data_IF_052789588869
#
_entry.id   IF_052789588869
#
_cell.length_a   1.000
_cell.length_b   1.000
_cell.length_c   1.000
_cell.angle_alpha   90.00
_cell.angle_beta   90.00
_cell.angle_gamma   90.00
#
_symmetry.space_group_name_H-M   'P 1'
#
loop_
_entity.id
_entity.type
_entity.pdbx_description
1 polymer ?
#
# COMPACT_ATOMS: atom_id res chain seq x y z
N UNK A 1 -8.03 21.74 5.90
CA UNK A 1 -8.63 20.23 6.01
C UNK A 1 -7.59 19.49 5.60
N UNK A 2 -7.38 18.47 6.53
CA UNK A 2 -6.87 17.96 6.34
C UNK A 2 -6.38 16.37 5.36
N UNK A 3 -5.51 16.25 4.39
CA UNK A 3 -5.98 14.96 3.48
C UNK A 3 -6.26 13.77 4.24
N UNK A 4 -7.04 12.99 3.30
CA UNK A 4 -7.47 11.50 4.00
C UNK A 4 -5.71 10.91 3.93
N UNK A 5 -5.39 10.11 4.61
CA UNK A 5 -4.51 9.47 4.97
C UNK A 5 -4.40 8.13 4.66
N UNK A 6 -3.28 7.28 3.80
CA UNK A 6 -3.53 5.29 3.65
C UNK A 6 -2.30 5.53 4.33
N UNK A 7 -2.48 4.02 5.06
CA UNK A 7 -0.90 3.40 5.40
C UNK A 7 -1.27 1.47 4.73
N UNK A 8 -0.69 1.67 3.31
CA UNK A 8 -0.48 -0.14 3.44
C UNK A 8 0.94 -0.72 4.14
N UNK A 9 0.21 -1.68 4.94
CA UNK A 9 1.11 -2.98 5.10
C UNK A 9 0.98 -4.12 4.77
N UNK A 10 2.21 -4.67 4.50
CA UNK A 10 2.31 -6.23 4.70
C UNK A 10 3.84 -6.43 5.07
N UNK A 11 3.90 -7.79 5.33
CA UNK A 11 5.41 -8.30 6.12
C UNK A 11 6.57 -7.50 5.67
N UNK A 12 7.32 -7.47 4.42
CA UNK A 12 8.27 -6.76 4.16
C UNK A 12 8.49 -5.65 4.01
N UNK A 13 7.52 -5.01 3.17
CA UNK A 13 7.45 -4.00 2.75
C UNK A 13 8.37 -3.55 1.51
N UNK A 14 8.65 -5.23 1.30
CA UNK A 14 9.71 -4.46 -0.49
C UNK A 14 8.51 -5.13 -1.44
N UNK A 15 7.38 -5.47 -1.38
CA UNK A 15 6.76 -5.28 -2.72
C UNK A 15 5.34 -5.27 -2.56
N UNK A 16 4.41 -5.70 -1.75
CA UNK A 16 2.93 -5.39 -1.41
C UNK A 16 2.64 -3.84 -1.42
N UNK A 17 2.89 -4.03 -0.29
CA UNK A 17 2.08 -2.43 0.01
C UNK A 17 3.77 -1.23 -0.70
N UNK A 18 4.69 -1.95 -0.87
CA UNK A 18 5.37 -0.25 -1.74
C UNK A 18 4.54 -0.16 -3.30
N UNK A 19 4.15 -1.14 -4.13
CA UNK A 19 3.75 -1.53 -5.27
C UNK A 19 2.22 -0.71 -5.20
N UNK A 20 1.55 -0.63 -3.72
CA UNK A 20 0.29 -0.03 -3.68
C UNK A 20 0.59 1.56 -2.87
N UNK A 21 1.32 2.03 -2.30
CA UNK A 21 1.40 3.10 -2.09
C UNK A 21 2.03 3.55 -3.49
N UNK A 22 2.75 3.17 -3.88
CA UNK A 22 3.33 3.69 -5.55
C UNK A 22 2.04 4.34 -6.57
N UNK A 23 1.42 3.13 -6.45
CA UNK A 23 0.06 3.43 -7.64
C UNK A 23 -0.75 4.35 -7.32
N UNK A 24 -1.39 3.84 -5.49
CA UNK A 24 -2.13 5.54 -4.79
C UNK A 24 -1.53 6.64 -5.18
N UNK A 25 -0.05 6.85 -4.80
CA UNK A 25 0.37 8.14 -5.23
C UNK A 25 -0.19 8.72 -6.34
N UNK A 26 0.18 7.85 -7.52
CA UNK A 26 0.31 8.24 -8.95
C UNK A 26 -1.00 8.48 -9.52
N UNK A 27 -2.16 8.15 -8.55
CA UNK A 27 -3.62 8.51 -8.82
C UNK A 27 -4.17 9.27 -8.57
N UNK A 28 -3.51 9.64 -6.73
CA UNK A 28 -4.01 10.99 -6.00
C UNK A 28 -3.30 12.17 -6.12
N UNK A 29 -1.95 11.86 -6.25
CA UNK A 29 -1.65 12.97 -6.17
C UNK A 29 -0.78 13.39 -4.84
N UNK A 30 -1.43 14.85 -4.88
CA UNK A 30 -1.22 15.08 -3.23
C UNK A 30 -2.38 15.38 -2.50
N UNK A 31 -3.44 14.57 -3.36
CA UNK A 31 -4.83 14.99 -2.73
C UNK A 31 -4.90 13.91 -1.40
N UNK A 32 -3.99 12.55 -1.30
CA UNK A 32 -4.25 11.83 0.07
C UNK A 32 -2.82 11.74 0.93
N UNK A 33 -2.51 11.72 1.60
CA UNK A 33 -1.51 11.27 2.07
C UNK A 33 -1.08 9.80 2.06
N UNK A 34 0.43 9.60 1.55
CA UNK A 34 0.48 8.06 1.96
C UNK A 34 1.42 7.32 2.59
N UNK A 35 1.33 6.55 2.88
CA UNK A 35 2.27 5.84 3.51
C UNK A 35 2.26 4.03 3.33
N UNK A 36 3.56 3.30 4.19
CA UNK A 36 3.58 2.01 3.42
C UNK A 36 4.44 1.42 4.73
N UNK A 37 4.72 0.42 4.99
CA UNK A 37 4.90 -0.23 6.37
C UNK A 37 5.27 -1.44 6.37
N UNK A 38 6.09 -2.51 7.29
CA UNK A 38 6.09 -3.79 6.93
C UNK A 38 6.78 -4.00 8.57
N UNK A 39 5.69 -5.08 8.63
CA UNK A 39 5.92 -5.65 10.18
C UNK A 39 7.30 -6.35 10.51
N UNK A 40 7.79 -6.70 9.46
CA UNK A 40 9.48 -7.28 9.75
C UNK A 40 9.91 -6.79 7.94
N UNK A 41 10.30 -5.41 7.83
CA UNK A 41 11.14 -5.15 7.29
C UNK A 41 12.19 -5.70 6.25
N UNK A 42 12.07 -6.26 5.11
CA UNK A 42 13.24 -5.97 4.53
C UNK A 42 14.59 -5.06 4.09
N UNK A 43 15.42 -5.25 3.91
CA UNK A 43 16.84 -4.05 3.72
C UNK A 43 16.64 -3.89 2.61
N UNK A 44 16.08 -4.34 1.73
CA UNK A 44 15.59 -3.70 0.26
C UNK A 44 14.56 -3.49 -0.38
N UNK A 45 14.06 -2.77 -1.46
CA UNK A 45 12.98 -3.62 -2.38
C UNK A 45 13.44 -4.86 -2.90
N UNK A 46 12.32 -5.26 -2.95
CA UNK A 46 12.72 -6.53 -3.96
C UNK A 46 12.77 -6.28 -5.65
N UNK A 47 13.84 -6.66 -6.04
CA UNK A 47 14.52 -6.09 -7.40
C UNK A 47 13.47 -6.37 -8.48
N UNK A 48 12.72 -7.46 -8.41
CA UNK A 48 11.41 -7.78 -9.75
C UNK A 48 10.22 -7.13 -9.35
N UNK A 49 9.96 -6.49 -8.21
CA UNK A 49 8.84 -5.77 -8.26
C UNK A 49 9.80 -4.14 -8.71
N UNK A 50 10.70 -3.49 -8.49
CA UNK A 50 10.88 -2.21 -9.00
C UNK A 50 11.22 -2.23 -10.60
N UNK A 51 11.32 -3.43 -11.24
CA UNK A 51 11.24 -3.81 -12.54
C UNK A 51 9.92 -3.83 -12.77
N UNK A 52 9.12 -4.32 -12.16
CA UNK A 52 7.65 -4.85 -12.75
C UNK A 52 6.80 -3.23 -12.55
N UNK A 53 7.42 -2.71 -11.77
CA UNK A 53 6.87 -0.99 -11.86
C UNK A 53 7.05 -0.46 -12.80
N UNK A 54 8.46 -0.51 -12.65
CA UNK A 54 9.39 0.45 -14.11
C UNK A 54 8.62 0.03 -15.27
N UNK A 55 8.05 -1.06 -15.41
CA UNK A 55 7.38 -1.35 -16.68
C UNK A 55 5.60 -0.65 -17.04
N UNK A 56 4.95 -0.32 -16.15
CA UNK A 56 4.26 0.98 -15.90
C UNK A 56 4.21 2.41 -15.88
N UNK A 57 5.64 2.54 -16.04
CA UNK A 57 6.12 3.98 -15.40
C UNK A 57 6.82 4.32 -14.27
N UNK A 58 6.64 3.52 -13.63
CA UNK A 58 6.46 3.86 -11.82
C UNK A 58 7.89 3.86 -11.51
N UNK A 59 8.91 4.74 -10.86
CA UNK A 59 10.47 4.01 -10.42
C UNK A 59 9.97 4.11 -8.76
N UNK A 60 10.59 3.13 -8.28
CA UNK A 60 10.45 2.71 -7.05
C UNK A 60 11.78 2.54 -6.46
N UNK A 61 12.91 2.60 -7.31
CA UNK A 61 14.07 2.23 -6.88
C UNK A 61 14.57 3.32 -5.79
N UNK A 62 14.11 4.17 -5.19
CA UNK A 62 14.70 5.17 -4.49
C UNK A 62 13.67 4.92 -3.07
N UNK A 63 13.20 3.69 -2.91
CA UNK A 63 12.03 4.10 -1.67
C UNK A 63 13.27 2.84 -0.80
N UNK A 64 12.69 2.58 0.40
CA UNK A 64 13.23 1.96 1.35
C UNK A 64 12.31 0.95 2.03
N UNK A 65 11.95 -0.02 2.39
CA UNK A 65 11.39 -0.74 3.05
C UNK A 65 11.54 0.20 5.29
N UNK A 66 10.10 0.50 5.48
CA UNK A 66 10.38 1.00 6.48
C UNK A 66 9.53 -0.14 7.80
N UNK A 67 9.85 0.31 8.75
CA UNK A 67 8.96 -0.85 10.16
C UNK A 67 7.64 -0.03 10.24
N UNK A 68 6.64 -0.78 10.77
CA UNK A 68 5.31 -0.57 11.25
C UNK A 68 5.67 0.16 12.59
N UNK A 69 5.02 0.92 12.67
CA UNK A 69 4.85 1.71 14.15
C UNK A 69 3.22 2.36 14.37
N UNK A 70 3.23 1.94 15.75
CA UNK A 70 1.90 2.12 16.03
C UNK A 70 1.69 3.67 15.99
N UNK A 71 2.55 4.78 16.09
CA UNK A 71 2.22 6.06 15.58
C UNK A 71 1.88 6.12 14.35
N UNK A 72 2.49 5.27 13.03
CA UNK A 72 1.92 5.48 11.54
C UNK A 72 0.50 5.24 11.70
N UNK A 73 -0.09 3.87 12.51
CA UNK A 73 -1.15 3.63 12.58
C UNK A 73 -2.15 4.35 12.58
N UNK A 74 -1.97 4.97 14.12
CA UNK A 74 -2.80 6.44 14.88
C UNK A 74 -2.66 7.31 13.86
N UNK A 75 -1.76 7.67 12.60
CA UNK A 75 -2.09 8.41 12.22
C UNK A 75 -2.60 8.54 10.90
N UNK A 76 -3.15 7.28 10.70
CA UNK A 76 -3.46 6.95 9.62
C UNK A 76 -5.29 7.22 9.54
N UNK A 77 -5.94 7.38 8.53
CA UNK A 77 -7.73 7.42 8.58
C UNK A 77 -7.68 5.89 7.66
N UNK A 78 -7.36 5.16 7.28
CA UNK A 78 -7.49 4.14 6.60
C UNK A 78 -6.11 3.01 6.56
N UNK A 79 -6.28 1.87 6.95
CA UNK A 79 -5.01 0.64 6.72
C UNK A 79 -5.05 -0.03 6.39
N UNK A 80 -5.10 -0.78 5.80
CA UNK A 80 -4.88 -1.93 4.32
C UNK A 80 -3.52 -2.55 4.70
N UNK A 81 -4.24 -3.97 5.01
CA UNK A 81 -3.21 -4.91 4.96
C UNK A 81 -3.17 -5.86 3.59
N UNK A 82 -1.91 -6.60 3.93
CA UNK A 82 -1.70 -7.27 2.74
C UNK A 82 -1.15 -8.52 3.07
N UNK A 83 -1.45 -9.53 4.32
CA UNK A 83 -1.14 -10.61 4.74
C UNK A 83 -0.04 -10.02 5.62
N UNK A 84 -0.07 -9.13 6.72
CA UNK A 84 0.73 -8.87 8.00
C UNK A 84 -0.22 -9.73 8.93
N UNK A 85 -1.03 -10.01 8.51
CA UNK A 85 -1.80 -11.45 9.91
C UNK A 85 -2.14 -9.93 11.04
N UNK A 86 -1.79 -10.82 12.20
CA UNK A 86 -2.40 -10.19 13.56
C UNK A 86 -0.94 -9.29 13.96
N UNK A 87 -0.05 -9.27 12.99
CA UNK A 87 1.40 -7.99 13.54
C UNK A 87 0.44 -6.93 13.56
N UNK A 88 -0.16 -6.13 13.00
CA UNK A 88 -0.72 -4.91 12.62
C UNK A 88 -2.20 -4.45 13.81
N UNK A 89 -1.01 -3.49 14.34
CA UNK A 89 -1.91 -3.35 15.62
C UNK A 89 -3.37 -2.55 15.49
N UNK A 90 -4.04 -2.69 16.04
CA UNK A 90 -6.05 -2.19 16.25
C UNK A 90 -5.78 -1.27 16.96
N UNK A 91 -6.71 0.06 16.00
CA UNK A 91 -7.15 1.44 16.96
C UNK A 91 -8.49 1.36 16.90
N UNK A 92 -9.13 1.92 17.68
CA UNK A 92 -11.10 1.79 17.45
C UNK A 92 -11.40 3.29 16.10
N UNK A 93 -12.13 3.32 15.46
CA UNK A 93 -12.55 4.57 14.58
C UNK A 93 -11.84 4.53 13.70
N UNK A 94 -10.66 3.84 13.19
CA UNK A 94 -10.04 3.85 11.70
C UNK A 94 -10.61 2.59 11.40
N UNK A 95 -10.43 2.81 9.68
CA UNK A 95 -10.69 1.81 8.67
C UNK A 95 -10.11 1.36 8.43
N UNK A 96 -10.33 0.08 8.50
CA UNK A 96 -9.10 -1.35 8.36
C UNK A 96 -9.95 -2.20 7.32
N UNK A 97 -8.88 -2.65 6.23
CA UNK A 97 -9.18 -3.48 4.95
C UNK A 97 -8.02 -4.30 4.97
N UNK A 98 -8.65 -5.56 4.48
CA UNK A 98 -7.57 -6.62 3.98
C UNK A 98 -7.30 -6.83 2.67
N UNK A 99 -6.71 -6.57 2.31
CA UNK A 99 -6.77 -7.70 1.05
C UNK A 99 -5.43 -8.83 0.91
N UNK A 100 -5.73 -10.19 0.39
CA UNK A 100 -5.38 -11.04 0.50
C UNK A 100 -4.66 -11.49 -0.60
N UNK A 101 -3.55 -10.75 -0.91
CA UNK A 101 -3.17 -10.56 -1.48
C UNK A 101 -1.46 -11.65 -1.72
N UNK A 102 -0.74 -12.66 -2.70
CA UNK A 102 0.53 -13.29 -3.15
C UNK A 102 1.23 -12.78 -2.60
N UNK A 103 2.26 -12.86 -1.94
CA UNK A 103 3.78 -12.66 -1.57
C UNK A 103 4.25 -12.57 -2.94
N UNK A 104 5.02 -11.91 -3.55
CA UNK A 104 5.66 -11.59 -4.77
C UNK A 104 7.34 -12.26 -4.07
N UNK A 105 7.58 -12.32 -2.37
CA UNK A 105 8.71 -12.62 -2.28
C UNK A 105 9.23 -13.80 -2.90
N UNK A 106 10.79 -13.60 -3.63
CA UNK A 106 11.13 -15.02 -4.59
C UNK A 106 10.85 -15.28 -5.63
N UNK A 107 9.70 -14.40 -6.28
CA UNK A 107 9.41 -14.67 -7.69
C UNK A 107 10.09 -13.38 -8.54
N UNK A 108 9.77 -14.43 -10.05
CA UNK A 108 10.12 -13.46 -10.93
C UNK A 108 9.16 -12.07 -11.61
N UNK A 109 9.81 -11.27 -12.31
CA UNK A 109 8.71 -10.27 -12.63
C UNK A 109 7.26 -10.79 -13.23
N UNK A 110 7.85 -11.92 -14.38
CA UNK A 110 6.34 -12.48 -14.69
C UNK A 110 5.13 -13.10 -13.93
N UNK A 111 5.41 -13.52 -12.39
CA UNK A 111 4.84 -13.74 -10.99
C UNK A 111 3.99 -12.12 -10.68
N UNK A 112 4.96 -11.39 -10.64
CA UNK A 112 4.67 -9.98 -9.93
C UNK A 112 3.57 -9.12 -10.96
N UNK A 113 3.47 -9.50 -12.29
CA UNK A 113 2.82 -8.65 -12.99
C UNK A 113 1.22 -9.06 -12.48
N UNK A 114 0.81 -10.02 -12.69
CA UNK A 114 -0.37 -10.03 -12.38
C UNK A 114 -0.82 -9.36 -10.56
N UNK A 115 -0.11 -9.57 -9.71
CA UNK A 115 -0.32 -8.89 -8.54
C UNK A 115 -0.08 -7.64 -8.74
N UNK A 116 1.07 -6.78 -9.29
CA UNK A 116 0.90 -5.87 -9.39
C UNK A 116 -0.58 -4.71 -9.93
N UNK A 117 -0.98 -5.52 -10.96
CA UNK A 117 -2.41 -4.99 -11.63
C UNK A 117 -3.32 -5.59 -10.83
N UNK A 118 -3.67 -6.53 -10.43
CA UNK A 118 -4.86 -6.47 -9.04
C UNK A 118 -4.52 -5.22 -8.45
N UNK A 119 -3.28 -4.85 -7.43
CA UNK A 119 -3.34 -3.73 -6.77
C UNK A 119 -3.67 -2.80 -7.35
N UNK A 120 -3.47 -2.78 -8.49
CA UNK A 120 -4.20 -1.36 -9.15
C UNK A 120 -5.67 -1.37 -9.16
N UNK A 121 -5.80 -2.31 -9.36
CA UNK A 121 -7.47 -2.31 -9.46
C UNK A 121 -7.84 -2.17 -8.19
N UNK A 122 -7.54 -2.16 -6.95
CA UNK A 122 -7.74 -2.15 -5.29
C UNK A 122 -7.85 -1.03 -5.08
N UNK A 123 -6.55 -0.56 -5.78
CA UNK A 123 -6.64 0.88 -5.06
C UNK A 123 -7.32 2.00 -5.97
N UNK A 124 -7.40 1.34 -7.12
CA UNK A 124 -8.35 2.41 -7.76
C UNK A 124 -9.80 2.57 -7.22
N UNK A 125 -10.19 1.37 -6.87
CA UNK A 125 -11.69 1.46 -6.30
C UNK A 125 -11.75 1.86 -4.99
N UNK A 126 -10.45 1.55 -4.07
CA UNK A 126 -10.54 2.09 -2.84
C UNK A 126 -10.19 4.19 -2.95
N UNK A 127 -9.59 4.51 -3.87
CA UNK A 127 -9.13 5.58 -3.78
C UNK A 127 -10.80 6.73 -4.27
N UNK A 128 -11.32 6.12 -5.22
CA UNK A 128 -12.86 6.43 -5.37
C UNK A 128 -13.60 6.08 -3.77
N UNK A 129 -13.60 5.42 -3.72
CA UNK A 129 -14.48 5.73 -2.13
C UNK A 129 -14.32 6.42 -1.09
N UNK A 130 -13.20 6.91 -1.10
CA UNK A 130 -11.90 7.78 -0.29
C UNK A 130 -12.59 9.07 -0.49
N UNK A 131 -12.62 9.29 -2.20
CA UNK A 131 -12.60 10.80 -2.62
C UNK A 131 -14.08 11.26 -2.75
N UNK A 132 -15.12 10.69 -3.10
CA UNK A 132 -16.38 10.86 -3.36
C UNK A 132 -16.75 11.88 -2.52
N UNK A 133 -17.62 12.79 -2.96
CA UNK A 133 -18.27 13.66 -1.66
C UNK A 133 -19.60 12.66 -1.35
N UNK A 134 -20.07 12.58 -2.11
CA UNK A 134 -21.29 12.00 -1.83
C UNK A 134 -21.77 10.67 -1.20
N UNK A 135 -20.77 10.29 -0.33
CA UNK A 135 -20.46 9.16 0.36
C UNK A 135 -21.01 9.59 1.94
N UNK A 136 -21.06 10.77 1.62
CA UNK A 136 -22.02 11.30 3.01
C UNK A 136 -22.69 11.37 2.34
N UNK A 137 -23.45 11.24 1.79
CA UNK A 137 -24.69 11.25 2.03
C UNK A 137 -25.49 10.91 2.61
N UNK A 138 -25.80 10.81 2.46
CA UNK A 138 -25.79 10.98 3.08
C UNK A 138 -26.53 10.50 3.23
#
# INVERSE_FOLDING_TARGET
MSKPSVLFVCVHNAGRSQMAAAWLTKLAGEKVEVRSAGSAPADSINPSVVEAMLEVGIDISHEMPKVLTTTAVQESDVVITMGCGDACPFFPGKRYLDWPLQDPAGQGVAAIRPIRDEIKRLVAVSYTHLTLPTKRIV
#
